data_IF_736225799662
#
_entry.id   IF_736225799662
#
_cell.length_a   1.000
_cell.length_b   1.000
_cell.length_c   1.000
_cell.angle_alpha   90.00
_cell.angle_beta   90.00
_cell.angle_gamma   90.00
#
_symmetry.space_group_name_H-M   'P 1'
#
loop_
_entity.id
_entity.type
_entity.pdbx_description
1 polymer ?
#
# COMPACT_ATOMS: atom_id res chain seq x y z
N UNK A 1 -14.93 4.07 -8.66
CA UNK A 1 -14.30 3.40 -8.10
C UNK A 1 -12.68 3.48 -8.61
N UNK A 2 -11.85 2.93 -7.22
CA UNK A 2 -10.63 3.24 -7.74
C UNK A 2 -9.67 1.99 -6.55
N UNK A 3 -8.85 1.41 -6.94
CA UNK A 3 -7.56 1.08 -6.55
C UNK A 3 -6.48 1.49 -6.16
N UNK A 4 -6.13 2.02 -4.75
CA UNK A 4 -4.86 2.65 -4.04
C UNK A 4 -4.26 1.61 -3.89
N UNK A 5 -3.29 1.80 -4.32
CA UNK A 5 -1.75 0.35 -4.55
C UNK A 5 -0.78 0.92 -3.71
N UNK A 6 -0.16 0.67 -2.31
CA UNK A 6 0.60 1.87 -1.48
C UNK A 6 1.46 0.38 -1.34
N UNK A 7 3.05 0.85 -1.59
CA UNK A 7 4.23 0.00 -1.48
C UNK A 7 5.14 0.44 -0.17
N UNK A 8 5.46 0.15 0.30
CA UNK A 8 5.99 0.47 2.12
C UNK A 8 6.22 -0.10 2.56
N UNK A 9 7.62 -0.03 3.46
CA UNK A 9 8.40 -0.48 4.57
C UNK A 9 7.19 -1.43 5.50
N UNK A 10 7.42 -2.52 5.89
CA UNK A 10 6.58 -3.36 6.47
C UNK A 10 6.29 -2.18 8.59
N UNK A 11 7.37 -1.57 8.39
CA UNK A 11 7.46 -0.63 10.03
C UNK A 11 6.45 0.18 9.50
N UNK A 12 5.53 1.01 8.36
CA UNK A 12 4.93 1.44 8.43
C UNK A 12 3.76 0.97 8.41
N UNK A 13 3.21 -0.49 8.40
CA UNK A 13 1.72 -0.85 8.56
C UNK A 13 0.88 -0.42 9.44
N UNK A 14 1.54 -0.65 10.64
CA UNK A 14 0.51 0.01 11.59
C UNK A 14 0.42 1.07 11.79
N UNK A 15 1.34 2.22 10.96
CA UNK A 15 0.86 3.57 11.03
C UNK A 15 -0.29 4.00 10.31
N UNK A 16 -0.19 3.28 8.87
CA UNK A 16 -1.03 3.52 7.84
C UNK A 16 -2.50 2.61 8.10
N UNK A 17 -2.38 1.54 9.02
CA UNK A 17 -3.89 1.34 9.39
C UNK A 17 -4.65 2.24 10.27
N UNK A 18 -3.83 2.61 11.18
CA UNK A 18 -4.50 3.67 11.95
C UNK A 18 -5.17 4.98 11.63
N UNK A 19 -4.33 5.55 10.46
CA UNK A 19 -4.78 6.46 9.53
C UNK A 19 -5.60 6.22 9.07
N UNK A 20 -6.05 4.82 8.56
CA UNK A 20 -6.94 4.30 7.29
C UNK A 20 -8.29 4.29 8.12
N UNK A 21 -8.23 3.56 9.35
CA UNK A 21 -9.12 3.72 10.18
C UNK A 21 -9.93 4.80 10.70
N UNK A 22 -9.03 5.81 11.15
CA UNK A 22 -9.53 7.30 11.16
C UNK A 22 -10.34 7.82 10.29
N UNK A 23 -10.60 7.36 9.02
CA UNK A 23 -11.23 7.47 7.91
C UNK A 23 -12.53 7.00 7.62
N UNK A 24 -12.51 5.57 8.43
CA UNK A 24 -13.45 4.59 8.25
C UNK A 24 -13.55 3.82 7.02
N UNK A 25 -11.90 3.55 6.30
CA UNK A 25 -12.27 2.38 5.19
C UNK A 25 -12.94 1.28 5.55
N UNK A 26 -13.41 0.92 4.80
CA UNK A 26 -13.83 -0.59 5.00
C UNK A 26 -13.18 -1.87 5.16
N UNK A 27 -11.85 -1.96 4.51
CA UNK A 27 -11.12 -2.97 4.59
C UNK A 27 -9.60 -2.59 3.79
N UNK A 28 -8.94 -4.18 3.97
CA UNK A 28 -7.50 -3.56 2.82
C UNK A 28 -7.21 -5.23 2.88
N UNK A 29 -5.75 -5.32 1.71
CA UNK A 29 -5.41 -6.38 0.98
C UNK A 29 -3.97 -6.39 1.79
N UNK A 30 -3.31 -7.18 2.58
CA UNK A 30 -1.89 -7.17 2.49
C UNK A 30 -1.12 -8.03 1.72
N UNK A 31 -0.40 -7.55 1.34
CA UNK A 31 0.47 -8.48 0.47
C UNK A 31 2.31 -8.33 0.69
N UNK A 32 2.98 -9.55 0.58
CA UNK A 32 4.40 -9.65 1.38
C UNK A 32 5.11 -9.62 -0.75
N UNK A 33 5.91 -8.38 -1.15
CA UNK A 33 6.41 -8.49 -1.79
C UNK A 33 8.06 -7.75 -1.82
N UNK A 34 8.76 -8.31 -2.63
CA UNK A 34 10.24 -7.87 -3.21
C UNK A 34 10.28 -6.82 -4.28
N UNK A 35 10.53 -5.71 -4.15
CA UNK A 35 10.80 -4.92 -4.87
C UNK A 35 12.33 -4.53 -5.61
N UNK A 36 12.53 -4.85 -6.66
CA UNK A 36 13.73 -4.78 -6.97
C UNK A 36 14.14 -3.22 -7.53
N UNK A 37 15.12 -2.78 -6.90
CA UNK A 37 15.46 -1.50 -7.21
C UNK A 37 16.49 -1.14 -7.86
N UNK A 38 16.22 -0.09 -9.04
CA UNK A 38 17.53 0.56 -10.34
C UNK A 38 18.88 0.38 -9.09
N UNK A 39 18.89 0.89 -8.05
CA UNK A 39 19.86 1.29 -7.16
C UNK A 39 20.05 0.03 -6.03
N UNK A 40 20.97 -0.59 -6.19
CA UNK A 40 20.96 -1.80 -5.15
C UNK A 40 21.48 -1.54 -3.83
N UNK A 41 21.10 -1.46 -2.54
CA UNK A 41 21.62 -1.34 -1.77
C UNK A 41 22.53 -2.42 -0.83
N UNK A 42 23.61 -2.07 -0.20
CA UNK A 42 24.77 -2.74 0.33
C UNK A 42 23.81 -2.90 2.24
N UNK A 43 23.91 -4.43 1.77
CA UNK A 43 23.05 -5.14 3.44
C UNK A 43 24.29 -5.59 3.84
N UNK A 44 24.81 -5.09 5.02
CA UNK A 44 25.86 -5.69 5.82
C UNK A 44 25.31 -7.29 7.05
N UNK A 45 25.29 -8.41 7.02
CA UNK A 45 25.14 -9.39 7.28
C UNK A 45 26.00 -10.43 8.20
N UNK A 46 25.90 -10.24 9.50
CA UNK A 46 27.19 -11.05 10.17
C UNK A 46 28.44 -10.40 9.84
N UNK A 47 28.51 -9.37 9.70
CA UNK A 47 30.01 -8.82 8.92
C UNK A 47 30.20 -9.08 7.69
N UNK A 48 29.31 -9.67 6.99
CA UNK A 48 29.67 -9.63 5.71
C UNK A 48 28.90 -8.52 4.69
N UNK A 49 29.53 -7.76 3.67
CA UNK A 49 28.70 -6.84 3.37
C UNK A 49 27.96 -7.54 1.42
N UNK A 50 26.81 -8.02 1.20
CA UNK A 50 26.53 -7.63 0.15
C UNK A 50 25.68 -6.69 -0.70
N UNK A 51 25.47 -6.58 -1.94
CA UNK A 51 24.60 -6.10 -2.47
C UNK A 51 23.28 -6.76 -2.78
N UNK A 52 22.28 -5.56 -2.42
CA UNK A 52 20.97 -6.62 -2.36
C UNK A 52 20.09 -5.46 -3.34
N UNK A 53 19.43 -6.16 -4.71
CA UNK A 53 18.87 -5.42 -5.26
C UNK A 53 17.16 -5.85 -5.03
N UNK A 54 16.94 -6.54 -4.51
CA UNK A 54 15.69 -6.89 -3.93
C UNK A 54 15.47 -6.56 -2.44
N UNK A 55 14.39 -5.87 -1.94
CA UNK A 55 13.86 -5.13 -0.87
C UNK A 55 12.47 -5.72 -0.73
N UNK A 56 12.51 -6.58 0.73
CA UNK A 56 11.06 -6.58 0.76
C UNK A 56 10.38 -5.46 1.27
N UNK A 57 8.91 -5.73 0.76
CA UNK A 57 7.91 -4.41 1.23
C UNK A 57 6.82 -5.04 1.52
N UNK A 58 5.58 -4.41 1.46
CA UNK A 58 4.36 -4.67 1.56
C UNK A 58 3.66 -4.06 0.93
N UNK A 59 2.77 -4.46 -0.57
CA UNK A 59 1.41 -3.32 -1.07
C UNK A 59 0.45 -3.79 -0.29
N UNK A 60 -0.29 -2.62 -0.02
CA UNK A 60 -1.59 -2.58 0.68
C UNK A 60 -2.34 -1.71 -0.15
N UNK A 61 -3.69 -2.91 -0.46
CA UNK A 61 -4.54 -2.41 -1.71
C UNK A 61 -6.03 -2.25 -0.86
N UNK A 62 -5.91 -1.25 -1.27
CA UNK A 62 -7.50 -0.13 -1.20
C UNK A 62 -8.26 -0.22 -2.48
N UNK A 63 -9.48 -0.36 -2.07
CA UNK A 63 -10.64 -0.14 -3.04
C UNK A 63 -11.55 0.55 -2.65
N UNK A 64 -11.81 1.89 -3.30
CA UNK A 64 -12.88 3.00 -2.52
C UNK A 64 -13.45 3.73 -3.59
N UNK A 65 -14.39 4.71 -3.59
CA UNK A 65 -14.89 5.12 -4.53
C UNK A 65 -14.26 6.37 -4.69
N UNK A 66 -14.48 7.20 -5.99
CA UNK A 66 -13.38 8.05 -6.67
C UNK A 66 -13.09 9.10 -5.86
N UNK A 67 -14.27 9.48 -5.12
CA UNK A 67 -14.37 11.03 -3.59
C UNK A 67 -13.58 10.54 -2.75
N UNK A 68 -13.57 9.53 -2.71
CA UNK A 68 -12.53 8.75 -0.99
C UNK A 68 -10.88 9.18 -1.38
N UNK A 69 -10.36 8.86 -2.70
CA UNK A 69 -8.98 8.84 -3.04
C UNK A 69 -7.97 9.96 -2.80
N UNK A 70 -8.82 10.64 -2.74
CA UNK A 70 -7.44 11.60 -2.21
C UNK A 70 -7.46 11.87 -0.45
N UNK A 71 -8.46 11.33 0.51
CA UNK A 71 -8.73 11.61 1.80
C UNK A 71 -7.62 9.99 2.09
N UNK A 72 -7.94 9.16 1.40
CA UNK A 72 -6.37 7.39 1.03
C UNK A 72 -5.44 8.62 0.87
N UNK A 73 -4.62 8.87 0.02
CA UNK A 73 -3.46 9.85 -0.34
C UNK A 73 -3.23 10.12 0.89
N UNK A 74 -3.94 11.30 1.26
CA UNK A 74 -3.34 12.37 2.26
C UNK A 74 -3.09 11.60 3.78
N UNK A 75 -4.31 9.98 4.14
CA UNK A 75 -3.79 9.73 5.15
C UNK A 75 -2.89 8.57 5.25
N UNK A 76 -2.20 8.24 3.82
CA UNK A 76 -1.29 8.00 3.63
C UNK A 76 -0.28 8.08 4.06
N UNK A 77 -0.13 9.46 3.39
CA UNK A 77 1.27 10.37 3.47
C UNK A 77 1.75 11.08 4.84
N UNK A 78 0.73 11.31 5.32
CA UNK A 78 1.10 11.57 7.26
C UNK A 78 1.40 10.62 7.58
N UNK A 79 1.08 9.23 7.43
CA UNK A 79 1.51 7.95 7.91
C UNK A 79 2.57 7.31 7.74
N UNK A 80 2.95 7.79 6.88
CA UNK A 80 4.64 7.15 6.39
C UNK A 80 5.10 8.52 6.55
N UNK A 81 4.78 9.84 6.15
CA UNK A 81 6.14 10.43 6.19
C UNK A 81 6.96 11.20 4.93
N UNK A 82 7.90 11.90 4.75
CA UNK A 82 9.28 11.37 4.43
C UNK A 82 10.28 10.61 4.43
N UNK A 83 10.73 9.59 3.21
CA UNK A 83 11.52 8.31 3.62
C UNK A 83 12.28 8.56 2.44
N UNK A 84 13.59 7.94 3.05
CA UNK A 84 14.51 7.53 1.74
C UNK A 84 14.66 6.38 1.62
N UNK A 85 13.57 5.52 1.80
CA UNK A 85 13.78 4.10 1.43
C UNK A 85 13.50 3.97 0.23
N UNK A 86 13.61 2.84 -0.88
CA UNK A 86 13.43 3.08 -1.72
C UNK A 86 12.12 2.01 -2.21
N UNK A 87 11.55 2.54 -3.43
CA UNK A 87 10.17 1.83 -3.81
C UNK A 87 9.02 2.02 -3.04
N UNK A 88 9.22 2.92 -2.63
CA UNK A 88 7.67 3.49 -1.54
C UNK A 88 7.37 4.65 -2.69
N UNK A 89 6.11 4.45 -3.19
CA UNK A 89 4.89 4.71 -4.03
C UNK A 89 3.53 4.52 -3.88
N UNK A 90 2.72 5.12 -4.77
CA UNK A 90 1.01 5.34 -4.31
C UNK A 90 1.06 5.03 -5.91
N UNK A 91 -0.25 4.55 -6.56
CA UNK A 91 -0.62 3.72 -7.40
C UNK A 91 -1.78 3.74 -7.28
N UNK A 92 -2.58 4.72 -8.50
CA UNK A 92 -4.23 4.67 -8.38
C UNK A 92 -4.68 3.92 -10.19
N UNK A 93 -5.60 3.20 -9.59
CA UNK A 93 -5.84 2.61 -11.06
C UNK A 93 -7.60 2.34 -11.12
N UNK A 94 -7.99 2.31 -12.39
CA UNK A 94 -9.56 1.89 -12.17
C UNK A 94 -9.91 0.80 -11.74
N UNK A 95 -10.86 1.26 -11.37
CA UNK A 95 -11.82 -0.70 -10.97
C UNK A 95 -13.01 -0.42 -12.18
N UNK A 96 -13.11 -1.34 -12.55
CA UNK A 96 -14.51 -0.92 -13.62
C UNK A 96 -16.16 -1.65 -12.70
N UNK A 97 -15.42 -2.94 -11.62
CA UNK A 97 -16.38 -3.48 -11.12
C UNK A 97 -16.05 -3.88 -9.81
N UNK A 98 -16.62 -4.19 -9.02
CA UNK A 98 -16.62 -4.35 -7.41
C UNK A 98 -17.98 -5.64 -7.14
N UNK A 99 -17.56 -6.95 -7.02
CA UNK A 99 -18.93 -7.52 -6.86
C UNK A 99 -18.17 -8.41 -5.16
N UNK A 100 -19.35 -8.07 -4.25
CA UNK A 100 -19.37 -9.07 -2.95
C UNK A 100 -19.79 -10.25 -3.33
N UNK A 101 -18.60 -11.01 -2.40
CA UNK A 101 -19.15 -12.89 -3.34
C UNK A 101 -19.94 -13.03 -1.91
N UNK A 102 -20.11 -12.71 -0.89
CA UNK A 102 -20.87 -12.99 0.27
C UNK A 102 -22.05 -12.63 -0.17
N UNK A 103 -22.70 -11.40 -0.57
CA UNK A 103 -24.16 -11.21 -0.97
C UNK A 103 -24.39 -10.85 -2.55
N UNK A 104 -23.98 -10.95 -3.33
CA UNK A 104 -23.78 -10.49 -4.62
C UNK A 104 -23.92 -8.97 -5.11
N UNK A 105 -23.91 -8.21 -4.31
CA UNK A 105 -23.70 -6.69 -4.23
C UNK A 105 -22.92 -6.61 -5.21
N UNK A 106 -23.17 -5.56 -5.94
CA UNK A 106 -22.05 -5.02 -7.32
C UNK A 106 -21.91 -3.22 -7.02
N UNK A 107 -20.96 -3.01 -7.45
CA UNK A 107 -20.31 -1.55 -7.70
C UNK A 107 -20.05 -1.08 -6.15
N UNK A 108 -20.29 0.49 -5.78
CA UNK A 108 -19.88 0.82 -5.01
C UNK A 108 -20.42 0.28 -3.27
N UNK A 109 -21.31 -0.64 -3.38
CA UNK A 109 -22.02 -0.91 -2.53
C UNK A 109 -21.61 -1.88 -2.54
N UNK A 110 -20.89 -2.90 -2.82
CA UNK A 110 -19.39 -3.87 -2.80
C UNK A 110 -18.88 -3.83 -2.03
N UNK A 111 -18.21 -2.64 -1.91
CA UNK A 111 -17.04 -2.00 -1.04
C UNK A 111 -17.13 -2.21 0.16
#
# INVERSE_FOLDING_TARGET
MKRVEVYISPFHLEPLKDRLRMIAIPGMTVHDVLVVSSQPHEIVYRGASSKADMVPRLRVDIVVPDDWVEGVVTATLHAIGKTDQPGGRILITPVDEVIRIRTGEMGVDAI
#
